data_IF_001198638396
#
_entry.id   IF_001198638396
#
_cell.length_a   1.000
_cell.length_b   1.000
_cell.length_c   1.000
_cell.angle_alpha   90.00
_cell.angle_beta   90.00
_cell.angle_gamma   90.00
#
_symmetry.space_group_name_H-M   'P 1'
#
loop_
_entity.id
_entity.type
_entity.pdbx_description
1 polymer ?
#
# COMPACT_ATOMS: atom_id res chain seq x y z
N UNK A 1 -10.81 27.65 22.91
CA UNK A 1 -9.71 26.46 23.00
C UNK A 1 -10.04 25.59 24.07
N UNK A 2 -10.75 24.61 23.64
CA UNK A 2 -11.21 23.44 24.21
C UNK A 2 -9.93 22.21 24.37
N UNK A 3 -9.65 21.61 25.56
CA UNK A 3 -8.32 20.89 25.95
C UNK A 3 -8.71 19.19 26.11
N UNK A 4 -9.74 18.63 25.08
CA UNK A 4 -10.23 17.69 25.18
C UNK A 4 -10.87 16.63 24.07
N UNK A 5 -9.72 16.90 23.28
CA UNK A 5 -9.87 16.08 22.55
C UNK A 5 -9.31 14.50 22.75
N UNK A 6 -10.10 13.94 23.28
CA UNK A 6 -10.06 12.19 23.77
C UNK A 6 -10.67 11.51 22.65
N UNK A 7 -10.18 10.74 22.31
CA UNK A 7 -10.71 9.81 20.75
C UNK A 7 -12.14 9.70 21.05
N UNK A 8 -13.02 10.49 20.30
CA UNK A 8 -13.83 9.41 20.22
C UNK A 8 -13.60 9.53 18.59
N UNK A 9 -12.70 8.29 18.41
CA UNK A 9 -12.63 7.40 17.14
C UNK A 9 -13.15 6.39 17.31
N UNK A 10 -13.67 5.81 16.17
CA UNK A 10 -14.15 4.61 16.37
C UNK A 10 -12.85 3.58 17.27
N UNK A 11 -13.46 2.64 18.04
CA UNK A 11 -13.07 1.88 18.62
C UNK A 11 -11.93 0.69 17.49
N UNK A 12 -12.13 0.92 16.28
CA UNK A 12 -11.50 -0.01 15.05
C UNK A 12 -10.63 0.61 15.06
N UNK A 13 -10.64 1.77 14.70
CA UNK A 13 -9.09 2.10 13.61
C UNK A 13 -7.74 2.04 14.89
N UNK A 14 -7.99 1.89 16.22
CA UNK A 14 -7.10 1.56 17.29
C UNK A 14 -7.05 0.64 17.90
N UNK A 15 -8.05 -0.46 17.32
CA UNK A 15 -7.82 -2.18 17.48
C UNK A 15 -7.26 -2.34 16.19
N UNK A 16 -7.05 -2.07 14.91
CA UNK A 16 -6.45 -2.27 14.23
C UNK A 16 -5.06 -1.65 14.12
N UNK A 17 -4.66 -0.48 14.89
CA UNK A 17 -3.10 -0.26 14.57
C UNK A 17 -2.30 -0.96 15.64
N UNK A 18 -3.21 -1.51 16.33
CA UNK A 18 -2.40 -2.60 17.47
C UNK A 18 -2.56 -3.68 17.08
N UNK A 19 -3.44 -4.26 16.15
CA UNK A 19 -3.04 -5.55 15.49
C UNK A 19 -1.87 -5.50 14.37
N UNK A 20 -1.89 -4.44 13.91
CA UNK A 20 -1.07 -4.08 12.76
C UNK A 20 0.04 -4.03 13.87
N UNK A 21 0.72 -3.55 14.66
CA UNK A 21 1.91 -3.48 15.36
C UNK A 21 2.37 -5.12 15.63
N UNK A 22 0.62 -5.63 16.58
CA UNK A 22 1.82 -7.16 16.90
C UNK A 22 2.19 -7.77 15.39
N UNK A 23 1.19 -7.43 14.39
CA UNK A 23 1.41 -8.46 13.45
C UNK A 23 2.75 -7.66 12.22
N UNK A 24 3.22 -6.41 12.78
CA UNK A 24 4.49 -6.23 12.13
C UNK A 24 5.55 -6.96 13.34
N UNK A 25 5.38 -6.71 14.55
CA UNK A 25 6.65 -7.21 15.40
C UNK A 25 6.53 -8.83 15.27
N UNK A 26 5.83 -9.65 14.71
CA UNK A 26 5.88 -10.92 14.61
C UNK A 26 6.58 -12.09 14.59
N UNK A 27 7.82 -12.60 15.03
CA UNK A 27 7.68 -13.18 16.39
C UNK A 27 7.95 -11.93 17.52
N UNK A 28 8.77 -11.62 17.61
CA UNK A 28 9.56 -10.73 18.83
C UNK A 28 10.45 -9.72 18.44
N UNK A 29 10.06 -8.79 17.27
CA UNK A 29 9.81 -7.47 16.95
C UNK A 29 9.58 -6.42 18.04
N UNK A 30 10.29 -5.14 18.28
CA UNK A 30 10.26 -4.32 19.28
C UNK A 30 9.49 -3.24 19.35
N UNK A 31 9.44 -2.77 17.80
CA UNK A 31 9.17 -1.40 16.95
C UNK A 31 7.76 -0.91 17.68
N UNK A 32 7.42 0.53 17.16
CA UNK A 32 6.12 1.51 17.37
C UNK A 32 6.28 1.17 18.72
N UNK A 33 7.29 1.78 19.59
CA UNK A 33 7.42 1.99 21.81
C UNK A 33 6.07 3.10 21.44
N UNK A 34 5.58 3.81 21.37
CA UNK A 34 4.46 5.08 21.37
C UNK A 34 3.04 4.58 21.31
N UNK A 35 2.99 3.13 20.52
CA UNK A 35 1.82 2.62 20.33
C UNK A 35 1.54 2.00 21.14
N UNK A 36 0.38 2.17 22.24
CA UNK A 36 0.17 2.02 23.45
C UNK A 36 -1.23 1.60 23.86
N UNK A 37 -1.84 0.18 24.20
CA UNK A 37 -2.82 -0.16 24.62
C UNK A 37 -3.69 1.20 25.78
N UNK A 38 -2.61 1.72 26.62
CA UNK A 38 -3.06 2.68 27.78
C UNK A 38 -3.19 3.87 27.27
N UNK A 39 -2.98 4.12 26.18
CA UNK A 39 -2.85 5.57 25.54
C UNK A 39 -4.23 5.63 24.73
N UNK A 40 -4.98 6.39 25.36
CA UNK A 40 -6.60 6.48 24.53
C UNK A 40 -6.22 7.82 22.81
N UNK A 41 -5.10 8.85 23.17
CA UNK A 41 -5.11 9.46 21.92
C UNK A 41 -3.62 8.64 20.67
N UNK A 42 -4.55 8.15 19.97
CA UNK A 42 -3.54 7.24 18.46
C UNK A 42 -3.24 8.40 17.43
N UNK A 43 -3.82 9.81 17.88
CA UNK A 43 -3.34 10.68 16.86
C UNK A 43 -2.14 11.34 17.52
N UNK A 44 -1.57 11.01 18.54
CA UNK A 44 -0.39 11.54 19.25
C UNK A 44 0.93 10.06 19.03
N UNK A 45 0.47 9.18 18.33
CA UNK A 45 1.54 8.38 18.38
C UNK A 45 2.16 8.60 17.37
N UNK A 46 3.27 8.15 17.16
CA UNK A 46 4.46 8.48 15.89
C UNK A 46 3.75 7.85 14.18
N UNK A 47 4.23 8.70 13.85
CA UNK A 47 3.69 8.00 12.78
C UNK A 47 2.18 7.67 11.72
N UNK A 48 1.76 8.23 12.62
CA UNK A 48 0.14 8.23 12.65
C UNK A 48 -0.67 9.84 12.66
N UNK A 49 -0.84 10.24 11.41
CA UNK A 49 -1.67 11.68 11.29
C UNK A 49 -3.22 11.59 11.17
N UNK A 50 -4.11 12.57 11.46
CA UNK A 50 -5.38 12.05 11.68
C UNK A 50 -6.06 13.68 11.65
N UNK A 51 -6.77 13.41 11.11
CA UNK A 51 -8.08 14.59 10.37
C UNK A 51 -8.30 15.47 11.84
N UNK A 52 -8.21 16.83 11.99
CA UNK A 52 -8.45 17.29 13.15
C UNK A 52 -9.55 17.66 13.36
N UNK A 53 -10.49 17.32 12.44
CA UNK A 53 -11.99 17.77 12.64
C UNK A 53 -13.03 16.91 13.21
N UNK A 54 -12.58 15.33 12.41
CA UNK A 54 -13.26 14.00 12.83
C UNK A 54 -12.43 13.03 13.27
N UNK A 55 -11.15 13.74 13.91
CA UNK A 55 -10.25 12.34 14.76
C UNK A 55 -9.70 11.45 14.30
N UNK A 56 -10.12 11.39 12.83
CA UNK A 56 -9.65 9.97 12.02
C UNK A 56 -8.54 9.89 11.31
N UNK A 57 -7.76 8.78 11.32
CA UNK A 57 -6.54 8.62 10.56
C UNK A 57 -6.42 9.12 9.12
N UNK A 58 -5.38 9.61 8.76
CA UNK A 58 -5.55 9.99 7.24
C UNK A 58 -4.59 10.09 6.76
N UNK A 59 -2.89 9.73 7.30
CA UNK A 59 -1.87 9.39 6.84
C UNK A 59 -0.97 8.49 7.94
N UNK A 60 -0.63 7.08 6.98
CA UNK A 60 -0.14 6.38 7.94
C UNK A 60 1.71 5.80 7.18
N UNK A 61 2.56 6.51 8.24
CA UNK A 61 3.64 6.14 7.19
C UNK A 61 4.60 5.17 8.12
N UNK A 62 4.77 3.86 7.62
CA UNK A 62 5.63 2.85 8.51
C UNK A 62 6.53 2.09 7.34
N UNK A 63 7.44 3.26 6.89
CA UNK A 63 8.54 3.18 5.98
C UNK A 63 9.69 2.55 6.83
N UNK A 64 10.16 1.42 6.67
CA UNK A 64 11.43 1.12 7.20
C UNK A 64 10.96 0.55 8.98
N UNK A 65 9.67 0.25 9.34
CA UNK A 65 9.36 -0.08 10.51
C UNK A 65 9.89 -1.45 11.11
N UNK A 66 9.68 -2.48 10.27
CA UNK A 66 9.70 -3.99 10.76
C UNK A 66 11.43 -4.07 10.73
N UNK A 67 11.57 -5.01 11.42
CA UNK A 67 13.32 -5.58 11.57
C UNK A 67 12.75 -6.18 10.58
N UNK A 68 13.89 -6.08 9.28
CA UNK A 68 14.41 -7.24 8.18
C UNK A 68 14.72 -8.52 8.70
N UNK A 69 15.22 -8.56 10.26
CA UNK A 69 15.34 -10.38 10.16
C UNK A 69 14.53 -10.89 10.86
N UNK A 70 13.20 -10.49 10.57
CA UNK A 70 12.19 -11.45 11.11
C UNK A 70 11.88 -12.22 9.89
N UNK A 71 12.78 -12.00 8.69
CA UNK A 71 11.97 -11.95 7.48
C UNK A 71 10.64 -11.95 6.60
N UNK A 72 10.23 -12.37 5.79
CA UNK A 72 8.98 -12.22 4.71
C UNK A 72 7.74 -12.28 5.89
N UNK A 73 7.34 -10.82 5.53
CA UNK A 73 6.26 -10.39 6.13
C UNK A 73 4.65 -10.59 5.38
N UNK A 74 3.66 -11.15 5.77
CA UNK A 74 2.36 -11.59 5.14
C UNK A 74 1.39 -10.35 5.46
N UNK A 75 1.03 -9.70 4.92
CA UNK A 75 0.65 -8.17 5.48
C UNK A 75 -0.94 -8.21 5.58
N UNK A 76 -1.85 -8.31 6.61
CA UNK A 76 -3.23 -8.92 6.72
C UNK A 76 -4.12 -7.56 5.88
N UNK A 77 -4.08 -7.42 4.72
CA UNK A 77 -5.06 -6.64 4.28
C UNK A 77 -5.93 -5.82 4.97
N UNK A 78 -7.02 -6.70 5.59
CA UNK A 78 -8.10 -6.12 6.35
C UNK A 78 -8.35 -5.42 7.68
N UNK A 79 -6.67 -5.51 7.99
CA UNK A 79 -6.36 -4.41 8.95
C UNK A 79 -6.56 -2.40 8.61
N UNK A 80 -6.83 -2.63 6.77
CA UNK A 80 -6.87 -1.60 6.39
C UNK A 80 -8.62 -0.71 6.45
N UNK A 81 -9.56 -1.72 6.75
CA UNK A 81 -10.20 -1.39 6.33
C UNK A 81 -11.40 -0.73 7.20
N UNK A 82 -10.65 -0.44 8.71
CA UNK A 82 -11.34 0.52 9.70
C UNK A 82 -10.93 1.90 9.54
N UNK A 83 -9.96 2.17 8.27
CA UNK A 83 -9.55 3.83 8.14
C UNK A 83 -9.91 4.46 6.68
N UNK A 84 -11.20 4.97 7.20
CA UNK A 84 -12.15 4.71 6.37
C UNK A 84 -11.86 6.42 5.84
N UNK A 85 -11.19 7.48 6.60
CA UNK A 85 -10.07 8.52 6.05
C UNK A 85 -8.79 8.41 5.45
N UNK A 86 -8.40 7.06 5.32
CA UNK A 86 -7.10 6.97 5.13
C UNK A 86 -6.46 7.25 3.87
N UNK A 87 -5.88 8.97 3.34
CA UNK A 87 -5.63 9.07 2.09
C UNK A 87 -4.18 8.98 1.77
N UNK A 88 -2.95 8.33 2.95
CA UNK A 88 -1.96 8.32 2.49
C UNK A 88 -1.15 7.16 3.47
N UNK A 89 -1.07 6.06 2.25
CA UNK A 89 -0.31 4.85 3.21
C UNK A 89 0.83 4.69 2.15
N UNK A 90 1.45 4.42 3.44
CA UNK A 90 3.21 4.15 3.24
C UNK A 90 4.14 2.89 4.02
N UNK A 91 4.19 1.75 3.29
CA UNK A 91 5.00 0.48 3.91
C UNK A 91 5.84 -0.04 3.08
N UNK A 92 5.95 0.90 2.65
CA UNK A 92 7.62 0.36 1.93
C UNK A 92 9.00 0.22 2.89
N UNK A 93 9.59 -0.73 2.70
CA UNK A 93 11.26 -1.17 3.03
C UNK A 93 10.68 -2.31 4.53
N UNK A 94 9.35 -2.87 4.53
CA UNK A 94 8.87 -3.65 5.64
C UNK A 94 9.38 -5.31 5.21
N UNK A 95 10.16 -5.77 4.28
CA UNK A 95 9.66 -7.39 3.93
C UNK A 95 8.29 -7.71 3.35
N UNK A 96 7.80 -6.94 2.99
CA UNK A 96 5.97 -7.86 2.79
C UNK A 96 6.18 -8.47 1.44
N UNK A 97 6.26 -9.90 2.05
CA UNK A 97 5.94 -10.82 0.77
C UNK A 97 4.63 -11.06 -0.12
N UNK A 98 3.59 -10.66 0.57
CA UNK A 98 2.66 -10.71 0.05
C UNK A 98 0.94 -10.31 1.24
N UNK A 99 0.11 -9.33 0.42
CA UNK A 99 -1.00 -9.42 1.11
C UNK A 99 -2.10 -10.88 1.53
N UNK A 100 -2.88 -11.04 2.61
CA UNK A 100 -3.82 -11.68 2.83
C UNK A 100 -4.59 -11.31 3.17
N UNK A 101 -6.06 -11.92 2.67
CA UNK A 101 -7.40 -11.36 3.16
C UNK A 101 -7.65 -12.48 4.09
N UNK A 102 -8.78 -11.64 5.19
CA UNK A 102 -9.15 -12.90 6.27
C UNK A 102 -10.40 -13.74 5.53
N UNK A 103 -9.95 -15.32 5.40
CA UNK A 103 -10.69 -15.90 4.39
C UNK A 103 -12.26 -16.09 4.76
N UNK A 104 -12.82 -15.78 5.89
CA UNK A 104 -14.00 -15.22 6.68
C UNK A 104 -15.17 -14.26 5.92
N UNK A 105 -14.61 -13.55 5.48
CA UNK A 105 -15.20 -12.42 5.02
C UNK A 105 -15.68 -11.71 3.63
N UNK A 106 -16.53 -12.04 3.09
CA UNK A 106 -16.79 -12.09 1.60
C UNK A 106 -17.11 -10.71 0.99
N UNK A 107 -16.16 -9.93 1.60
CA UNK A 107 -16.46 -8.48 1.13
C UNK A 107 -15.11 -8.14 0.64
N UNK A 108 -15.33 -8.05 -0.55
CA UNK A 108 -13.93 -7.32 -1.23
C UNK A 108 -13.24 -6.27 -0.11
N UNK A 109 -11.79 -6.59 -0.48
CA UNK A 109 -10.64 -5.29 0.03
C UNK A 109 -10.92 -3.49 -1.01
N UNK A 110 -11.59 -2.89 -0.06
CA UNK A 110 -11.79 -1.23 -0.32
C UNK A 110 -10.76 -0.37 0.28
N UNK A 111 -10.47 0.57 -0.47
CA UNK A 111 -10.18 1.84 0.41
C UNK A 111 -10.29 2.63 0.05
N UNK A 112 -11.14 3.15 -0.25
CA UNK A 112 -12.00 4.31 -1.45
C UNK A 112 -11.38 5.70 -1.17
N UNK A 113 -11.00 5.94 -0.11
CA UNK A 113 -10.04 7.48 0.15
C UNK A 113 -8.77 7.51 -0.22
N UNK A 114 -7.83 6.53 -0.28
CA UNK A 114 -6.34 6.06 -0.61
C UNK A 114 -6.02 6.76 -1.27
N UNK A 115 -5.17 8.04 -2.17
CA UNK A 115 -4.72 8.68 -3.09
C UNK A 115 -3.21 8.22 -3.35
N UNK A 116 -3.06 7.89 -2.07
CA UNK A 116 -1.49 7.78 -1.74
C UNK A 116 -0.76 6.18 -1.53
N UNK A 117 0.21 5.43 -2.38
CA UNK A 117 0.14 4.14 -1.84
C UNK A 117 1.69 3.58 -1.95
N UNK A 118 2.97 3.81 -1.31
CA UNK A 118 3.90 3.47 -0.98
C UNK A 118 4.47 2.23 -0.73
N UNK A 119 4.94 1.26 -1.90
CA UNK A 119 4.95 0.03 -1.54
C UNK A 119 6.46 -0.79 -1.66
N UNK A 120 7.38 0.48 -1.81
CA UNK A 120 9.01 0.43 -2.54
C UNK A 120 9.76 -0.61 -1.95
N UNK A 121 10.85 -0.81 -2.24
CA UNK A 121 11.79 -1.55 -1.25
C UNK A 121 11.25 -3.08 -0.44
N UNK A 122 9.65 -3.99 -1.12
CA UNK A 122 9.60 -4.85 -0.20
C UNK A 122 9.61 -6.11 -0.76
N UNK A 123 9.35 -7.48 -1.02
CA UNK A 123 9.10 -8.97 -1.22
C UNK A 123 8.25 -9.11 -2.43
N UNK A 124 7.15 -7.81 -2.95
CA UNK A 124 5.94 -8.32 -3.61
C UNK A 124 6.09 -9.26 -4.90
N UNK A 125 5.37 -10.28 -5.09
CA UNK A 125 5.14 -10.51 -6.39
C UNK A 125 4.11 -9.72 -7.19
N UNK A 126 3.65 -10.19 -8.16
CA UNK A 126 2.45 -10.01 -9.37
C UNK A 126 1.22 -10.41 -8.65
N UNK A 127 1.03 -11.00 -7.20
CA UNK A 127 0.02 -11.03 -7.13
C UNK A 127 -1.03 -9.96 -5.82
N UNK A 128 0.30 -8.74 -6.06
CA UNK A 128 -0.37 -7.47 -5.35
C UNK A 128 -1.49 -6.96 -6.48
N UNK A 129 -0.93 -7.03 -7.48
CA UNK A 129 -1.82 -6.42 -8.52
C UNK A 129 -3.63 -6.89 -8.58
N UNK A 130 -3.59 -7.82 -7.98
CA UNK A 130 -5.43 -8.32 -7.79
C UNK A 130 -6.16 -7.35 -6.76
N UNK A 131 -5.57 -6.69 -5.78
CA UNK A 131 -5.75 -5.60 -4.93
C UNK A 131 -6.29 -4.24 -5.63
N UNK A 132 -5.84 -4.09 -6.95
CA UNK A 132 -5.52 -2.61 -7.25
C UNK A 132 -7.11 -1.94 -7.48
N UNK A 133 -8.16 -3.09 -8.19
CA UNK A 133 -9.51 -2.71 -8.22
C UNK A 133 -10.25 -2.25 -6.74
N UNK A 134 -9.39 -2.29 -4.97
CA UNK A 134 -9.97 -2.18 -4.17
C UNK A 134 -9.47 -0.69 -4.15
N UNK A 135 -8.52 -0.29 -4.52
CA UNK A 135 -8.07 1.04 -4.98
C UNK A 135 -8.00 2.40 -5.42
N UNK A 136 -9.81 2.46 -5.28
CA UNK A 136 -10.37 2.96 -6.42
C UNK A 136 -10.13 4.80 -6.82
N UNK A 137 -9.28 5.02 -5.52
CA UNK A 137 -9.04 6.55 -5.45
C UNK A 137 -7.74 7.18 -6.15
N UNK A 138 -7.07 5.71 -5.99
CA UNK A 138 -5.63 5.74 -5.94
C UNK A 138 -5.27 6.72 -7.22
N UNK A 139 -3.76 8.02 -6.97
CA UNK A 139 -3.36 8.62 -7.60
C UNK A 139 -2.42 8.42 -7.98
N UNK A 140 -1.53 8.14 -6.99
CA UNK A 140 -0.12 7.52 -6.98
C UNK A 140 0.08 6.28 -6.20
N UNK A 141 0.88 5.62 -7.22
CA UNK A 141 1.53 4.23 -7.26
C UNK A 141 3.02 4.40 -6.86
N UNK A 142 3.88 3.50 -5.71
CA UNK A 142 5.29 3.26 -6.19
C UNK A 142 5.57 1.45 -5.37
N UNK A 143 5.47 0.94 -6.48
CA UNK A 143 5.50 -0.35 -6.16
C UNK A 143 7.27 -0.82 -6.47
N UNK A 144 8.21 -0.11 -6.49
CA UNK A 144 9.31 -0.14 -7.35
C UNK A 144 10.54 -0.83 -6.13
N UNK A 145 11.42 -1.66 -6.95
CA UNK A 145 12.14 -2.64 -5.77
C UNK A 145 11.58 -3.45 -5.15
N UNK A 146 10.51 -4.38 -5.81
CA UNK A 146 9.82 -5.63 -5.51
C UNK A 146 10.50 -6.53 -6.73
N UNK A 147 9.83 -7.99 -5.94
CA UNK A 147 9.75 -8.73 -6.92
C UNK A 147 9.67 -9.19 -7.62
N UNK A 148 8.75 -8.06 -8.59
CA UNK A 148 7.55 -8.68 -10.11
C UNK A 148 8.54 -8.71 -11.30
N UNK A 149 7.89 -9.33 -12.01
CA UNK A 149 8.30 -10.40 -13.30
C UNK A 149 7.58 -10.92 -13.92
N UNK A 150 8.03 -10.82 -15.53
CA UNK A 150 7.01 -11.35 -16.18
C UNK A 150 5.97 -10.57 -16.44
N UNK A 151 4.77 -11.48 -16.71
CA UNK A 151 3.39 -11.15 -16.62
C UNK A 151 3.00 -9.60 -15.38
N UNK A 152 3.06 -8.75 -15.86
CA UNK A 152 2.85 -7.36 -15.05
C UNK A 152 1.62 -6.96 -15.64
N UNK A 153 0.02 -7.17 -15.28
CA UNK A 153 -1.42 -6.63 -15.58
C UNK A 153 -1.37 -6.04 -14.83
N UNK A 154 -1.45 -4.62 -15.06
CA UNK A 154 -2.04 -3.67 -14.32
C UNK A 154 -3.18 -3.08 -14.69
N UNK A 155 -4.76 -3.67 -14.13
CA UNK A 155 -5.91 -3.33 -14.25
C UNK A 155 -6.11 -2.58 -12.87
N UNK A 156 -5.39 -1.38 -13.23
CA UNK A 156 -5.14 0.41 -12.33
C UNK A 156 -6.17 0.99 -12.22
N UNK A 157 -6.92 1.74 -11.14
CA UNK A 157 -8.08 2.38 -11.20
C UNK A 157 -7.66 3.84 -12.08
N UNK A 158 -8.64 4.45 -12.75
CA UNK A 158 -9.07 5.19 -13.70
C UNK A 158 -8.30 6.34 -12.90
N UNK A 159 -8.05 6.74 -11.87
CA UNK A 159 -7.48 8.05 -10.99
C UNK A 159 -6.60 7.60 -10.87
N UNK A 160 -5.15 6.88 -11.05
CA UNK A 160 -3.96 6.80 -11.12
C UNK A 160 -2.97 7.68 -12.40
N UNK A 161 -2.67 8.68 -11.69
CA UNK A 161 -1.64 9.68 -12.89
C UNK A 161 -0.64 9.75 -12.20
N UNK A 162 0.34 9.21 -11.52
CA UNK A 162 1.67 8.81 -11.12
C UNK A 162 1.77 7.33 -10.99
N UNK A 163 2.53 7.05 -11.48
CA UNK A 163 2.95 5.04 -11.21
C UNK A 163 4.51 5.20 -11.53
N UNK A 164 5.64 4.62 -10.51
CA UNK A 164 6.68 4.42 -10.75
C UNK A 164 6.67 2.93 -10.55
N UNK A 165 7.78 2.54 -11.34
CA UNK A 165 8.04 0.45 -11.33
C UNK A 165 8.81 0.60 -11.84
N UNK A 166 10.51 0.82 -10.66
CA UNK A 166 11.87 0.56 -10.96
C UNK A 166 11.89 -1.41 -10.44
N UNK A 167 13.22 -1.58 -10.95
CA UNK A 167 13.55 -2.88 -10.66
C UNK A 167 12.67 -4.16 -10.76
N UNK A 168 11.77 -4.09 -12.47
CA UNK A 168 10.77 -5.10 -12.80
C UNK A 168 12.25 -5.66 -14.25
N UNK A 169 11.56 -6.91 -14.24
CA UNK A 169 12.09 -7.67 -15.63
C UNK A 169 10.87 -8.17 -16.30
N UNK A 170 10.38 -8.19 -17.66
CA UNK A 170 9.85 -8.83 -18.01
C UNK A 170 10.59 -8.62 -19.86
N UNK A 171 10.01 -9.80 -20.46
CA UNK A 171 10.50 -9.88 -22.11
C UNK A 171 9.26 -10.55 -22.87
N UNK A 172 9.35 -10.65 -24.04
CA UNK A 172 8.09 -11.13 -25.08
C UNK A 172 6.71 -10.85 -25.14
N UNK A 173 6.47 -11.58 -24.79
CA UNK A 173 4.61 -11.45 -24.87
C UNK A 173 4.35 -10.78 -23.43
N UNK A 174 5.00 -10.66 -22.34
CA UNK A 174 4.89 -10.17 -20.60
C UNK A 174 5.21 -8.50 -21.19
N UNK A 175 5.86 -8.18 -21.84
CA UNK A 175 6.84 -7.05 -22.12
C UNK A 175 5.21 -6.32 -22.73
N UNK A 176 4.28 -6.99 -23.74
CA UNK A 176 3.31 -6.75 -24.44
C UNK A 176 2.53 -6.30 -23.43
N UNK A 177 1.91 -6.86 -22.42
CA UNK A 177 0.86 -6.95 -21.46
C UNK A 177 1.31 -6.20 -21.03
N UNK A 178 2.22 -5.76 -20.19
CA UNK A 178 2.69 -4.60 -19.38
C UNK A 178 2.98 -2.78 -20.60
N UNK A 179 2.90 -2.86 -21.58
CA UNK A 179 2.21 -1.95 -22.53
C UNK A 179 1.30 -1.68 -22.91
N UNK A 180 0.62 -3.09 -22.98
CA UNK A 180 -1.03 -2.65 -22.81
C UNK A 180 -1.74 -1.93 -21.96
N UNK A 181 -1.27 -2.76 -20.56
CA UNK A 181 -1.41 -2.14 -19.23
C UNK A 181 -1.53 -0.44 -18.73
N UNK A 182 -0.33 0.22 -19.47
CA UNK A 182 0.28 1.05 -19.31
C UNK A 182 -0.86 2.29 -19.85
N UNK A 183 -0.62 1.50 -21.38
CA UNK A 183 -2.21 2.68 -22.17
C UNK A 183 -3.11 2.45 -21.81
N UNK A 184 -3.57 1.59 -21.18
CA UNK A 184 -5.49 1.54 -20.91
C UNK A 184 -5.67 2.46 -19.50
N UNK A 185 -4.34 3.20 -18.75
CA UNK A 185 -4.34 4.19 -18.09
C UNK A 185 -4.92 5.52 -17.92
N UNK A 186 -6.08 6.12 -18.48
CA UNK A 186 -6.18 7.19 -18.67
C UNK A 186 -5.66 8.31 -18.75
N UNK A 187 -5.31 8.72 -17.27
CA UNK A 187 -5.00 9.72 -16.65
C UNK A 187 -3.16 9.58 -15.92
N UNK A 188 -2.82 8.90 -16.74
CA UNK A 188 -1.26 8.79 -16.24
C UNK A 188 -0.48 9.57 -16.62
N UNK A 189 -0.29 10.47 -16.13
CA UNK A 189 1.21 11.99 -16.52
C UNK A 189 2.55 11.71 -16.34
N UNK A 190 2.74 10.94 -15.06
CA UNK A 190 3.80 10.80 -14.57
C UNK A 190 4.38 9.10 -14.96
N UNK A 191 5.34 8.24 -15.30
CA UNK A 191 5.78 7.19 -15.35
C UNK A 191 6.89 7.41 -15.13
N UNK A 192 7.58 6.73 -14.30
CA UNK A 192 8.76 6.12 -13.45
C UNK A 192 9.01 4.55 -13.79
N UNK A 193 10.05 4.53 -15.23
CA UNK A 193 10.34 2.87 -15.71
C UNK A 193 12.03 2.44 -15.17
N UNK A 194 12.83 3.06 -14.50
CA UNK A 194 14.50 3.32 -14.04
C UNK A 194 14.64 2.21 -13.36
N UNK A 195 15.73 1.99 -14.08
CA UNK A 195 16.21 0.42 -13.45
C UNK A 195 15.48 -0.93 -13.79
N UNK A 196 15.30 -1.24 -15.28
CA UNK A 196 14.69 -2.19 -15.32
C UNK A 196 15.35 -2.97 -16.17
N UNK A 197 14.47 -4.19 -16.73
CA UNK A 197 15.39 -5.04 -17.59
C UNK A 197 14.02 -5.22 -18.23
N UNK A 198 13.26 -4.25 -19.51
CA UNK A 198 12.87 -4.56 -20.23
C UNK A 198 12.75 -5.01 -21.45
N UNK A 199 12.68 -6.52 -22.01
CA UNK A 199 12.94 -6.70 -23.34
C UNK A 199 11.82 -7.19 -24.41
N UNK A 200 11.87 -6.26 -25.39
CA UNK A 200 10.64 -6.62 -26.11
C UNK A 200 10.48 -5.54 -27.41
N UNK A 201 9.43 -5.32 -28.43
CA UNK A 201 9.20 -4.95 -29.61
C UNK A 201 8.10 -3.63 -29.18
N UNK A 202 8.09 -2.60 -29.15
CA UNK A 202 7.33 -1.61 -28.97
C UNK A 202 6.49 -1.71 -30.22
N UNK A 203 5.23 -2.16 -30.20
CA UNK A 203 4.59 -2.23 -31.45
C UNK A 203 3.54 -0.77 -31.42
N UNK A 204 3.94 0.31 -31.87
CA UNK A 204 2.89 1.28 -31.96
C UNK A 204 1.19 0.72 -32.97
N UNK A 205 0.39 1.37 -32.24
CA UNK A 205 -0.81 1.00 -32.72
C UNK A 205 -0.66 1.76 -34.18
N UNK A 206 -0.87 0.95 -35.21
CA UNK A 206 -0.69 1.33 -36.74
C UNK A 206 -1.71 2.24 -37.20
N UNK A 207 -1.14 3.47 -36.64
CA UNK A 207 -2.60 4.39 -37.60
C UNK A 207 -1.32 5.50 -38.18
#
# INVERSE_FOLDING_TARGET
MDRDLQCEMGMEERTALLQLKDSLNYPNGTSLPSWRKGDARCCDWDRVECNRSTGRVTVLNLVGVRNGELGDWYLNASLFLPFQELVWLELGDNQIAGWVENKGVYQPFKMSKLEYLYLGYNNLNNSILSYMDGLSSLKKLDISYNRLKGLIDLKGPTTLSTLYLSNITTYGSNFQTLLQSLGALPNLTTLGLGYNNLRGRVLGDGK
#
